data_IF_220049151337
#
_entry.id   IF_220049151337
#
_cell.length_a   1.000
_cell.length_b   1.000
_cell.length_c   1.000
_cell.angle_alpha   90.00
_cell.angle_beta   90.00
_cell.angle_gamma   90.00
#
_symmetry.space_group_name_H-M   'P 1'
#
loop_
_entity.id
_entity.type
_entity.pdbx_description
1 polymer ?
#
# COMPACT_ATOMS: atom_id res chain seq x y z
N UNK A 1 38.83 19.02 2.64
CA UNK A 1 37.38 18.65 3.04
C UNK A 1 36.01 19.15 3.01
N UNK A 2 36.00 20.62 1.99
CA UNK A 2 34.79 20.63 1.23
C UNK A 2 34.40 20.01 -0.08
N UNK A 3 35.23 19.12 -0.62
CA UNK A 3 34.68 18.22 -1.28
C UNK A 3 34.20 16.69 -0.89
N UNK A 4 34.04 16.76 0.54
CA UNK A 4 33.65 15.36 1.09
C UNK A 4 32.19 15.80 1.51
N UNK A 5 31.86 16.73 1.92
CA UNK A 5 30.50 17.17 2.22
C UNK A 5 29.80 16.86 0.97
N UNK A 6 30.29 17.42 -0.27
CA UNK A 6 29.20 17.90 -1.80
C UNK A 6 29.26 16.34 -2.02
N UNK A 7 29.94 15.09 -1.28
CA UNK A 7 29.61 13.92 -2.10
C UNK A 7 28.50 13.07 -1.09
N UNK A 8 28.70 13.22 -0.31
CA UNK A 8 27.89 12.93 0.96
C UNK A 8 26.60 13.54 0.99
N UNK A 9 25.81 14.42 0.44
CA UNK A 9 24.81 15.20 -0.37
C UNK A 9 24.14 14.34 -1.23
N UNK A 10 25.09 14.31 -2.19
CA UNK A 10 24.68 13.22 -3.59
C UNK A 10 24.22 11.93 -3.34
N UNK A 11 25.04 11.24 -2.25
CA UNK A 11 24.69 9.98 -1.81
C UNK A 11 23.50 9.75 -0.77
N UNK A 12 22.83 10.74 -0.12
CA UNK A 12 22.10 11.19 0.31
C UNK A 12 20.46 10.89 -0.20
N UNK A 13 20.46 12.13 -1.11
CA UNK A 13 19.27 12.11 -2.10
C UNK A 13 19.34 10.63 -3.17
N UNK A 14 19.95 10.11 -3.77
CA UNK A 14 20.28 9.08 -4.12
C UNK A 14 19.33 7.85 -3.78
N UNK A 15 20.08 7.36 -2.56
CA UNK A 15 19.73 7.13 -1.66
C UNK A 15 18.15 6.80 -1.27
N UNK A 16 17.80 8.09 -1.37
CA UNK A 16 16.08 7.91 -0.96
C UNK A 16 14.87 7.99 -1.81
N UNK A 17 15.80 8.05 -2.83
CA UNK A 17 14.51 8.14 -4.05
C UNK A 17 14.47 6.19 -4.48
N UNK A 18 15.80 5.94 -4.42
CA UNK A 18 16.17 4.24 -4.30
C UNK A 18 15.25 3.71 -3.53
N UNK A 19 14.89 3.93 -2.12
CA UNK A 19 14.18 3.26 -1.34
C UNK A 19 12.63 3.88 -1.66
N UNK A 20 12.02 4.72 -2.14
CA UNK A 20 11.06 5.50 -2.72
C UNK A 20 11.24 4.47 -3.79
N UNK A 21 11.23 4.30 -5.06
CA UNK A 21 10.87 3.38 -6.01
C UNK A 21 10.93 2.17 -5.45
N UNK A 22 11.77 1.30 -4.15
CA UNK A 22 11.31 0.16 -3.74
C UNK A 22 10.06 0.05 -2.83
N UNK A 23 9.62 1.29 -2.03
CA UNK A 23 8.45 0.73 -1.47
C UNK A 23 7.41 1.36 -2.17
N UNK A 24 7.32 1.79 -3.42
CA UNK A 24 6.58 2.16 -4.56
C UNK A 24 5.72 0.47 -5.10
N UNK A 25 7.11 -0.29 -5.44
CA UNK A 25 7.44 -1.44 -5.86
C UNK A 25 6.25 -2.06 -4.79
N UNK A 26 6.91 -2.26 -4.27
CA UNK A 26 6.57 -2.99 -2.50
C UNK A 26 5.29 -2.94 -2.08
N UNK A 27 4.52 -1.23 -2.00
CA UNK A 27 3.06 -1.12 -2.34
C UNK A 27 2.66 -1.89 -3.21
N UNK A 28 2.60 -1.61 -4.21
CA UNK A 28 1.86 -1.69 -5.42
C UNK A 28 1.65 -2.96 -5.68
N UNK A 29 2.42 -4.16 -5.40
CA UNK A 29 2.66 -5.39 -5.54
C UNK A 29 1.67 -6.00 -4.64
N UNK A 30 1.65 -5.32 -3.22
CA UNK A 30 0.85 -5.99 -2.19
C UNK A 30 -0.59 -5.67 -2.44
N UNK A 31 -1.06 -4.46 -3.04
CA UNK A 31 -2.24 -3.87 -3.56
C UNK A 31 -3.00 -4.95 -4.50
N UNK A 32 -2.20 -5.59 -5.47
CA UNK A 32 -2.47 -6.16 -6.40
C UNK A 32 -2.56 -7.85 -6.02
N UNK A 33 -1.89 -7.70 -5.27
CA UNK A 33 -2.24 -9.11 -4.55
C UNK A 33 -3.21 -9.07 -3.24
N UNK A 34 -3.35 -8.33 -2.71
CA UNK A 34 -5.16 -7.91 -2.41
C UNK A 34 -5.98 -8.27 -3.28
N UNK A 35 -6.05 -7.43 -4.63
CA UNK A 35 -6.79 -7.31 -5.38
C UNK A 35 -7.84 -8.40 -5.48
N UNK A 36 -6.43 -9.15 -6.09
CA UNK A 36 -6.93 -10.70 -6.58
C UNK A 36 -7.60 -11.44 -5.60
N UNK A 37 -7.08 -11.56 -4.08
CA UNK A 37 -7.32 -12.23 -2.92
C UNK A 37 -9.19 -11.93 -2.40
N UNK A 38 -9.49 -10.48 -2.65
CA UNK A 38 -10.88 -9.78 -2.28
C UNK A 38 -11.88 -10.48 -3.96
N UNK A 39 -11.23 -10.29 -4.74
CA UNK A 39 -12.17 -10.82 -6.16
C UNK A 39 -12.48 -12.14 -6.04
N UNK A 40 -11.40 -13.42 -5.48
CA UNK A 40 -11.71 -14.75 -5.26
C UNK A 40 -12.71 -15.14 -4.09
N UNK A 41 -12.08 -13.80 -3.19
CA UNK A 41 -13.42 -14.04 -2.21
C UNK A 41 -14.71 -13.92 -2.39
N UNK A 42 -15.19 -12.84 -2.96
CA UNK A 42 -16.22 -12.11 -3.63
C UNK A 42 -16.80 -13.24 -4.91
N UNK A 43 -15.56 -13.55 -5.56
CA UNK A 43 -16.06 -15.24 -6.43
C UNK A 43 -16.85 -16.63 -5.52
N UNK A 44 -16.22 -17.01 -4.61
CA UNK A 44 -16.49 -17.76 -3.74
C UNK A 44 -17.90 -16.96 -3.09
N UNK A 45 -18.63 -16.11 -2.85
CA UNK A 45 -19.87 -15.56 -2.67
C UNK A 45 -19.57 -14.56 -1.17
N UNK A 46 -18.44 -14.40 -1.17
CA UNK A 46 -18.18 -13.17 0.38
C UNK A 46 -18.04 -11.76 -0.02
N UNK A 47 -19.11 -10.94 -0.10
CA UNK A 47 -19.10 -9.47 -0.01
C UNK A 47 -18.33 -8.46 1.03
N UNK A 48 -17.69 -7.93 0.20
CA UNK A 48 -16.87 -7.23 1.42
C UNK A 48 -17.81 -5.85 1.64
N UNK A 49 -17.43 -5.83 3.04
CA UNK A 49 -18.33 -4.47 4.30
C UNK A 49 -17.09 -3.56 3.86
N UNK A 50 -17.34 -1.94 3.73
CA UNK A 50 -16.52 -0.96 4.09
C UNK A 50 -16.01 -0.88 4.89
N UNK A 51 -14.46 -0.88 4.88
CA UNK A 51 -13.76 -0.95 6.40
C UNK A 51 -13.04 -2.57 6.74
N UNK A 52 -13.66 -3.39 5.87
CA UNK A 52 -13.41 -4.30 6.39
C UNK A 52 -11.37 -4.80 6.23
N UNK A 53 -10.84 -5.24 6.94
CA UNK A 53 -9.50 -5.58 7.02
C UNK A 53 -8.66 -6.20 6.17
N UNK A 54 -7.32 -6.02 5.43
CA UNK A 54 -7.14 -7.35 4.74
C UNK A 54 -5.55 -8.01 4.70
N UNK A 55 -5.99 -8.68 5.88
CA UNK A 55 -4.77 -9.02 6.92
C UNK A 55 -4.94 -11.17 7.02
N UNK A 56 -3.67 -11.81 6.56
CA UNK A 56 -4.20 -13.36 7.06
C UNK A 56 -4.12 -13.63 8.81
N UNK A 57 -3.35 -13.22 9.72
CA UNK A 57 -3.25 -13.58 10.55
C UNK A 57 -4.00 -12.98 11.45
N UNK A 58 -4.56 -12.22 11.30
CA UNK A 58 -5.85 -11.24 12.50
C UNK A 58 -7.30 -11.01 11.70
N UNK A 59 -7.05 -11.97 10.95
CA UNK A 59 -8.77 -12.00 10.10
C UNK A 59 -9.46 -12.62 11.43
N UNK A 60 -10.23 -11.68 11.48
CA UNK A 60 -11.72 -12.11 12.05
C UNK A 60 -13.07 -12.83 11.60
N UNK A 61 -13.47 -11.48 10.45
CA UNK A 61 -14.92 -11.67 9.67
C UNK A 61 -14.96 -12.91 8.53
N UNK A 62 -15.98 -12.79 8.21
CA UNK A 62 -16.23 -14.69 7.39
C UNK A 62 -15.53 -13.60 6.05
N UNK A 63 -15.94 -12.39 5.63
CA UNK A 63 -15.08 -11.89 4.52
C UNK A 63 -13.27 -11.92 4.54
N UNK A 64 -12.66 -11.35 5.55
CA UNK A 64 -11.64 -11.48 6.00
C UNK A 64 -11.02 -12.81 6.28
N UNK A 65 -11.47 -13.58 6.55
CA UNK A 65 -10.50 -15.26 6.65
C UNK A 65 -10.92 -15.60 4.97
N UNK A 66 -12.06 -15.08 4.42
CA UNK A 66 -12.01 -15.85 2.79
C UNK A 66 -10.88 -15.31 1.96
N UNK A 67 -10.66 -13.91 2.28
CA UNK A 67 -9.30 -12.96 1.72
C UNK A 67 -7.79 -13.55 2.31
N UNK A 68 -8.14 -13.95 3.57
CA UNK A 68 -6.82 -14.57 4.02
C UNK A 68 -5.92 -15.89 3.95
N UNK A 69 -7.32 -17.14 3.21
CA UNK A 69 -7.17 -18.26 2.53
C UNK A 69 -6.19 -18.30 1.46
N UNK A 70 -6.33 -16.84 0.66
CA UNK A 70 -5.71 -16.11 -0.90
C UNK A 70 -4.34 -15.96 -0.50
N UNK A 71 -4.22 -15.28 0.54
CA UNK A 71 -2.68 -14.66 0.80
C UNK A 71 -1.77 -15.55 0.74
N UNK A 72 -0.92 -15.74 0.46
CA UNK A 72 0.64 -16.10 1.13
C UNK A 72 0.64 -15.94 2.06
N UNK A 73 1.13 -14.28 2.57
CA UNK A 73 1.69 -14.10 3.65
C UNK A 73 1.07 -12.58 4.01
N UNK A 74 0.96 -11.72 5.17
CA UNK A 74 0.50 -10.73 5.57
C UNK A 74 1.25 -9.73 4.42
N UNK A 75 0.30 -9.01 4.02
CA UNK A 75 1.11 -7.26 2.94
C UNK A 75 1.48 -6.54 4.71
N UNK A 76 3.13 -6.31 3.68
CA UNK A 76 4.10 -5.66 4.61
C UNK A 76 3.43 -3.69 4.28
N UNK A 77 2.33 -3.61 5.24
CA UNK A 77 2.53 -2.75 5.34
C UNK A 77 3.46 -1.45 6.29
N UNK A 78 4.30 -2.31 7.19
CA UNK A 78 5.34 -1.56 7.99
C UNK A 78 6.20 -1.07 7.45
N UNK A 79 6.49 -1.53 6.35
CA UNK A 79 7.45 -1.17 5.61
C UNK A 79 7.67 0.21 4.89
N UNK A 80 5.92 0.27 3.87
CA UNK A 80 5.94 1.28 3.20
C UNK A 80 5.15 2.44 4.16
N UNK A 81 4.74 2.37 5.29
CA UNK A 81 4.16 3.68 6.03
C UNK A 81 4.73 4.37 5.73
N UNK A 82 5.95 4.54 5.59
CA UNK A 82 6.93 6.15 5.69
C UNK A 82 7.05 6.16 4.47
N UNK A 83 6.93 5.79 3.50
CA UNK A 83 6.58 6.32 1.79
C UNK A 83 5.42 6.64 1.89
N UNK A 84 4.17 5.80 2.14
CA UNK A 84 2.66 6.31 2.21
C UNK A 84 2.52 8.13 2.35
N UNK A 85 3.29 8.47 3.86
CA UNK A 85 3.06 9.59 4.14
C UNK A 85 4.06 10.91 3.53
N UNK A 86 4.94 10.45 3.32
CA UNK A 86 5.29 11.55 2.09
C UNK A 86 4.15 12.16 1.04
N UNK A 87 2.95 11.48 0.92
CA UNK A 87 1.66 11.87 -0.18
C UNK A 87 1.02 12.79 0.60
N UNK A 88 0.52 12.32 1.52
CA UNK A 88 -0.22 13.22 2.80
C UNK A 88 0.22 12.76 4.14
N UNK A 89 0.53 13.37 5.16
CA UNK A 89 0.66 13.05 6.54
C UNK A 89 -0.34 12.04 7.02
N UNK A 90 -1.92 12.43 6.60
CA UNK A 90 -2.79 11.09 6.72
C UNK A 90 -2.65 10.35 6.18
N UNK A 91 -2.22 9.93 4.94
CA UNK A 91 -2.23 8.77 4.27
C UNK A 91 -1.53 7.74 4.48
N UNK A 92 -2.13 6.49 4.56
CA UNK A 92 -1.24 5.65 5.32
C UNK A 92 -1.12 5.53 6.67
N UNK A 93 -1.73 6.47 7.46
CA UNK A 93 -1.32 6.55 8.60
C UNK A 93 -2.46 5.86 9.93
N UNK A 94 -3.62 5.26 9.08
CA UNK A 94 -4.59 4.53 10.06
C UNK A 94 -3.57 2.86 10.28
N UNK A 95 -3.59 2.95 11.54
CA UNK A 95 -3.06 1.66 12.22
C UNK A 95 -4.05 0.07 11.60
N UNK A 96 -4.83 0.32 10.97
CA UNK A 96 -5.31 -0.47 10.36
C UNK A 96 -5.04 -1.43 9.31
N UNK A 97 -3.74 -0.63 8.12
CA UNK A 97 -3.28 -1.25 7.46
C UNK A 97 -3.95 -0.97 6.25
N UNK A 98 -4.44 -2.33 5.43
CA UNK A 98 -4.94 -2.03 4.21
C UNK A 98 -6.85 -2.25 4.26
N UNK A 99 -7.36 -1.99 3.70
CA UNK A 99 -8.91 -2.26 3.89
C UNK A 99 -9.07 -2.22 2.58
N UNK A 100 -10.50 -2.52 2.90
CA UNK A 100 -11.56 -2.34 1.49
C UNK A 100 -12.85 -1.35 1.57
N UNK A 101 -12.43 -0.32 0.68
CA UNK A 101 -13.31 0.41 0.62
C UNK A 101 -14.81 0.19 0.02
N UNK A 102 -15.98 0.28 0.19
CA UNK A 102 -17.41 0.48 -0.74
C UNK A 102 -18.20 1.41 -0.82
N UNK A 103 -18.09 2.02 -2.07
CA UNK A 103 -18.92 3.08 -2.62
C UNK A 103 -19.64 2.93 -3.35
N UNK A 104 -21.13 3.06 -3.53
CA UNK A 104 -21.67 2.80 -4.54
C UNK A 104 -22.16 1.33 -4.90
N UNK A 105 -21.59 -0.03 -4.22
CA UNK A 105 -21.59 -1.34 -4.50
C UNK A 105 -19.92 -1.37 -5.73
N UNK A 106 -19.67 -0.86 -5.91
CA UNK A 106 -18.07 -0.78 -5.77
C UNK A 106 -16.80 -1.10 -5.21
N UNK A 107 -16.10 -1.44 -4.92
CA UNK A 107 -14.88 -1.88 -3.66
C UNK A 107 -14.04 -1.94 -4.85
N UNK A 108 -12.80 -0.89 -3.95
CA UNK A 108 -11.51 -0.06 -3.89
C UNK A 108 -10.63 -0.69 -2.56
N UNK A 109 -9.52 -1.21 -3.38
CA UNK A 109 -8.30 -1.13 -2.03
C UNK A 109 -8.02 0.38 -1.17
N UNK A 110 -8.01 0.29 0.00
CA UNK A 110 -7.12 1.49 0.48
C UNK A 110 -5.76 1.66 2.00
N UNK A 111 -5.30 1.63 1.91
CA UNK A 111 -4.24 2.87 0.68
C UNK A 111 -4.43 2.21 -0.59
N UNK A 112 -4.60 2.92 -1.72
CA UNK A 112 -4.37 2.74 -3.23
C UNK A 112 -3.61 2.66 -3.93
N UNK A 113 -3.06 1.92 -4.64
CA UNK A 113 -1.89 2.19 -5.58
C UNK A 113 -1.54 3.59 -5.92
N UNK A 114 0.04 4.10 -5.91
CA UNK A 114 0.93 4.69 -6.05
C UNK A 114 1.90 4.54 -6.95
N UNK A 115 1.98 6.39 -7.60
CA UNK A 115 3.05 6.63 -8.59
C UNK A 115 4.14 7.39 -8.46
N UNK A 116 5.28 7.18 -8.83
CA UNK A 116 6.73 8.52 -8.60
C UNK A 116 6.33 9.76 -9.08
N UNK A 117 5.85 10.99 -8.81
CA UNK A 117 5.71 12.06 -9.97
C UNK A 117 7.44 12.59 -10.35
N UNK A 118 7.60 13.41 -11.39
CA UNK A 118 8.64 14.11 -11.92
C UNK A 118 9.40 14.68 -10.77
N UNK A 119 9.26 14.72 -9.76
CA UNK A 119 9.40 15.46 -8.61
C UNK A 119 10.41 14.47 -7.47
N UNK A 120 10.03 12.93 -8.07
CA UNK A 120 10.22 11.36 -7.51
C UNK A 120 10.14 11.48 -5.75
N UNK A 121 8.57 11.99 -5.81
CA UNK A 121 7.76 11.50 -4.68
C UNK A 121 6.78 11.00 -4.93
N UNK A 122 6.30 10.08 -4.00
CA UNK A 122 5.29 9.57 -4.16
C UNK A 122 4.22 9.88 -4.62
N UNK A 123 3.04 9.58 -5.63
CA UNK A 123 1.37 10.39 -5.24
C UNK A 123 0.45 9.05 -5.82
N UNK A 124 -1.05 9.48 -5.22
CA UNK A 124 -1.70 8.57 -5.75
C UNK A 124 -2.01 8.32 -7.26
N UNK A 125 -1.82 6.90 -7.48
CA UNK A 125 -2.28 6.90 -9.29
C UNK A 125 -3.20 7.14 -9.54
N UNK A 126 -3.24 7.80 -10.42
CA UNK A 126 -4.33 8.43 -11.67
C UNK A 126 -4.70 9.99 -11.02
N UNK A 127 -4.33 10.68 -9.74
CA UNK A 127 -4.98 11.52 -9.43
C UNK A 127 -3.96 12.97 -10.67
N UNK A 128 -4.62 13.54 -11.27
CA UNK A 128 -3.70 14.79 -11.96
C UNK A 128 -4.06 15.72 -11.03
#
# INVERSE_FOLDING_TARGET
IAILAILIAIVVMQTSTITDKAAVTTHNSNVRSLESAVMLAIADGHAPKDGEKLVKDEASSDFEKAVAKYLKEDPDYGAVKAMLSKIDENYGNDDAGYTVEVTDGEWNIAPGEVELGDDGMPKLKGSE
#
